data_IF_836445477219
#
_entry.id   IF_836445477219
#
_cell.length_a   1.000
_cell.length_b   1.000
_cell.length_c   1.000
_cell.angle_alpha   90.00
_cell.angle_beta   90.00
_cell.angle_gamma   90.00
#
_symmetry.space_group_name_H-M   'P 1'
#
loop_
_entity.id
_entity.type
_entity.pdbx_description
1 polymer ?
#
# COMPACT_ATOMS: atom_id res chain seq x y z
N UNK A 1 23.49 23.85 -8.55
CA UNK A 1 22.65 22.91 -9.06
C UNK A 1 21.28 22.83 -8.18
N UNK A 2 20.02 22.83 -8.83
CA UNK A 2 18.80 22.59 -8.51
C UNK A 2 18.46 20.93 -8.40
N UNK A 3 17.64 20.95 -7.44
CA UNK A 3 17.47 19.90 -6.59
C UNK A 3 16.56 18.83 -7.75
N UNK A 4 15.49 19.53 -8.64
CA UNK A 4 15.19 18.55 -9.74
C UNK A 4 16.16 18.36 -10.52
N UNK A 5 17.01 19.04 -11.44
CA UNK A 5 18.40 19.13 -12.06
C UNK A 5 19.31 17.67 -12.29
N UNK A 6 19.15 16.90 -10.81
CA UNK A 6 20.00 16.55 -9.46
C UNK A 6 18.84 14.88 -9.83
N UNK A 7 17.74 14.84 -9.62
CA UNK A 7 17.03 13.89 -9.62
C UNK A 7 16.91 12.93 -11.40
N UNK A 8 16.56 14.31 -12.28
CA UNK A 8 16.39 14.54 -13.38
C UNK A 8 17.46 13.40 -13.97
N UNK A 9 18.86 14.01 -13.75
CA UNK A 9 20.17 13.41 -13.81
C UNK A 9 20.02 11.99 -13.65
N UNK A 10 20.10 11.55 -11.97
CA UNK A 10 20.27 9.85 -11.43
C UNK A 10 19.21 9.13 -11.87
N UNK A 11 17.54 9.46 -12.30
CA UNK A 11 16.96 8.60 -12.52
C UNK A 11 16.34 8.75 -13.93
N UNK A 12 16.19 9.82 -14.15
CA UNK A 12 15.03 10.04 -15.79
C UNK A 12 16.31 10.17 -16.71
N UNK A 13 17.51 10.46 -16.87
CA UNK A 13 18.66 10.75 -18.09
C UNK A 13 18.65 9.92 -19.23
N UNK A 14 18.85 8.63 -18.22
CA UNK A 14 19.58 7.45 -19.39
C UNK A 14 18.53 6.39 -18.74
N UNK A 15 17.93 5.48 -20.45
CA UNK A 15 16.67 4.85 -20.41
C UNK A 15 16.97 3.66 -19.95
N UNK A 16 18.23 3.16 -19.52
CA UNK A 16 18.02 1.81 -18.86
C UNK A 16 18.02 2.54 -17.27
N UNK A 17 18.39 3.13 -16.44
CA UNK A 17 18.26 3.91 -15.21
C UNK A 17 16.59 3.79 -15.19
N UNK A 18 16.10 4.60 -15.90
CA UNK A 18 14.48 5.21 -16.52
C UNK A 18 13.77 4.00 -16.06
N UNK A 19 13.92 2.81 -16.69
CA UNK A 19 13.00 1.49 -16.65
C UNK A 19 13.64 0.48 -15.26
N UNK A 20 14.59 0.47 -15.08
CA UNK A 20 14.25 0.46 -13.76
C UNK A 20 13.73 1.01 -12.56
N UNK A 21 13.80 2.73 -12.70
CA UNK A 21 13.40 3.85 -11.85
C UNK A 21 11.63 3.18 -11.64
N UNK A 22 10.84 2.60 -13.04
CA UNK A 22 9.98 2.50 -13.32
C UNK A 22 9.31 1.34 -12.54
N UNK A 23 10.30 0.16 -12.53
CA UNK A 23 9.75 -0.96 -12.25
C UNK A 23 9.96 -1.19 -11.04
N UNK A 24 10.57 -0.62 -10.35
CA UNK A 24 10.69 -0.51 -8.94
C UNK A 24 9.13 0.20 -8.23
N UNK A 25 9.24 1.77 -8.88
CA UNK A 25 8.37 2.73 -8.52
C UNK A 25 7.21 2.11 -8.63
N UNK A 26 7.27 1.04 -9.77
CA UNK A 26 5.60 0.29 -9.48
C UNK A 26 5.32 -0.73 -8.82
N UNK A 27 6.66 -1.71 -8.18
CA UNK A 27 6.06 -2.38 -7.32
C UNK A 27 5.75 -2.08 -5.72
N UNK A 28 6.91 -1.26 -5.44
CA UNK A 28 6.35 -0.43 -4.21
C UNK A 28 5.48 0.52 -4.44
N UNK A 29 4.79 1.14 -5.59
CA UNK A 29 3.68 2.01 -5.60
C UNK A 29 2.28 1.09 -5.18
N UNK A 30 2.68 -0.12 -5.96
CA UNK A 30 1.13 -1.06 -5.55
C UNK A 30 1.05 -1.71 -4.10
N UNK A 31 1.91 -1.56 -3.51
CA UNK A 31 1.27 -2.41 -2.51
C UNK A 31 1.57 -0.94 -1.33
N UNK A 32 2.02 -0.06 -1.82
CA UNK A 32 1.33 1.28 -0.79
C UNK A 32 0.31 1.66 -1.40
N UNK A 33 -0.28 1.70 -2.70
CA UNK A 33 -1.64 1.81 -3.14
C UNK A 33 -2.44 1.31 -2.20
N UNK A 34 -2.52 -0.19 -2.41
CA UNK A 34 -3.11 -1.27 -1.64
C UNK A 34 -3.68 -0.81 -0.36
N UNK A 35 -2.58 -0.52 0.51
CA UNK A 35 -2.56 -0.76 1.50
C UNK A 35 -3.37 0.42 2.51
N UNK A 36 -2.90 1.75 1.62
CA UNK A 36 -3.43 2.83 1.57
C UNK A 36 -4.87 3.25 1.51
N UNK A 37 -5.33 2.32 0.23
CA UNK A 37 -6.93 2.75 -0.01
C UNK A 37 -7.81 1.75 0.95
N UNK A 38 -7.11 0.72 0.81
CA UNK A 38 -7.80 -0.63 2.28
C UNK A 38 -7.93 0.16 3.81
N UNK A 39 -7.24 1.26 4.02
CA UNK A 39 -7.02 2.14 5.15
C UNK A 39 -8.58 2.79 4.95
N UNK A 40 -8.08 3.78 3.62
CA UNK A 40 -9.39 4.77 3.72
C UNK A 40 -10.62 4.18 3.45
N UNK A 41 -10.67 2.98 2.75
CA UNK A 41 -11.79 2.04 2.65
C UNK A 41 -12.97 1.50 4.00
N UNK A 42 -11.45 1.16 4.89
CA UNK A 42 -11.88 0.84 6.22
C UNK A 42 -12.38 1.96 7.58
N UNK A 43 -11.67 2.99 7.01
CA UNK A 43 -11.61 4.35 7.66
C UNK A 43 -13.54 4.68 7.80
N UNK A 44 -14.01 4.44 6.59
CA UNK A 44 -15.03 5.13 5.64
C UNK A 44 -16.26 4.62 6.37
N UNK A 45 -15.79 2.92 6.09
CA UNK A 45 -16.98 1.82 6.09
C UNK A 45 -17.04 1.15 7.90
N UNK A 46 -16.14 1.56 8.71
CA UNK A 46 -16.03 1.34 10.16
C UNK A 46 -17.39 0.52 10.43
N UNK A 47 -17.61 -0.12 10.82
CA UNK A 47 -18.71 -1.14 11.61
C UNK A 47 -19.51 -1.86 10.75
N UNK A 48 -19.51 -1.66 9.63
CA UNK A 48 -20.46 -2.57 8.49
C UNK A 48 -19.50 -3.58 7.58
N UNK A 49 -18.12 -3.46 8.42
CA UNK A 49 -17.22 -4.22 7.31
C UNK A 49 -17.40 -5.55 8.20
N UNK A 50 -17.56 -7.22 7.51
CA UNK A 50 -17.66 -7.97 7.80
C UNK A 50 -16.74 -8.01 9.22
N UNK A 51 -15.17 -8.03 8.91
CA UNK A 51 -14.31 -8.33 10.09
C UNK A 51 -14.56 -7.30 11.33
N UNK A 52 -14.99 -6.61 10.88
CA UNK A 52 -15.64 -5.27 12.47
C UNK A 52 -16.72 -6.08 13.24
N UNK A 53 -17.37 -6.97 12.55
CA UNK A 53 -18.85 -7.29 13.00
C UNK A 53 -18.71 -8.85 13.40
N UNK A 54 -17.69 -9.56 12.74
CA UNK A 54 -17.56 -11.19 12.61
C UNK A 54 -17.41 -11.65 14.07
N UNK A 55 -16.95 -10.93 15.80
CA UNK A 55 -16.44 -11.10 16.98
C UNK A 55 -18.21 -11.39 17.21
N UNK A 56 -19.66 -10.93 16.32
CA UNK A 56 -20.80 -10.91 17.01
C UNK A 56 -21.53 -12.50 16.95
N UNK A 57 -20.66 -13.26 15.80
CA UNK A 57 -20.86 -14.34 14.74
C UNK A 57 -20.09 -15.77 15.39
N UNK A 58 -18.96 -15.35 15.86
CA UNK A 58 -17.53 -16.64 16.29
C UNK A 58 -18.37 -17.45 17.04
N UNK A 59 -17.97 -18.58 17.13
CA UNK A 59 -19.05 -19.42 18.54
C UNK A 59 -17.42 -18.97 19.40
N UNK A 60 -18.01 -18.72 20.95
CA UNK A 60 -17.05 -18.78 22.21
C UNK A 60 -15.96 -19.48 21.84
N UNK A 61 -14.36 -19.17 22.34
CA UNK A 61 -13.44 -20.23 21.42
C UNK A 61 -13.45 -21.31 23.00
N UNK A 62 -13.50 -22.62 22.15
CA UNK A 62 -13.24 -23.34 22.92
C UNK A 62 -12.47 -23.25 23.89
N UNK A 63 -11.99 -23.14 24.89
CA UNK A 63 -10.82 -23.08 26.40
C UNK A 63 -10.17 -24.25 25.62
N UNK A 64 -9.30 -23.90 24.80
CA UNK A 64 -7.70 -25.02 24.20
C UNK A 64 -7.37 -25.07 25.48
N UNK A 65 -7.11 -25.98 26.68
CA UNK A 65 -6.20 -26.11 27.64
C UNK A 65 -4.82 -26.52 27.02
#
# INVERSE_FOLDING_TARGET
MALGGQIYTIFFKKSSTYFLTLCAGAFFFERFADGFSDSIFNSINKGKQWHDIKHLYGQPPEEEE
#
